data_IF_216829958348
#
_entry.id   IF_216829958348
#
_cell.length_a   1.000
_cell.length_b   1.000
_cell.length_c   1.000
_cell.angle_alpha   90.00
_cell.angle_beta   90.00
_cell.angle_gamma   90.00
#
_symmetry.space_group_name_H-M   'P 1'
#
loop_
_entity.id
_entity.type
_entity.pdbx_description
1 polymer ?
#
# COMPACT_ATOMS: atom_id res chain seq x y z
N UNK A 1 -48.21 16.23 12.10
CA UNK A 1 -48.33 16.16 10.96
C UNK A 1 -47.33 16.67 9.88
N UNK A 2 -47.21 15.31 9.04
CA UNK A 2 -46.55 15.70 7.66
C UNK A 2 -45.36 16.65 7.26
N UNK A 3 -44.22 15.97 7.38
CA UNK A 3 -43.13 16.82 6.48
C UNK A 3 -43.33 16.80 4.96
N UNK A 4 -43.21 17.96 4.42
CA UNK A 4 -43.01 18.70 2.67
C UNK A 4 -41.36 18.12 2.18
N UNK A 5 -41.22 17.04 1.43
CA UNK A 5 -40.07 16.66 0.87
C UNK A 5 -40.89 16.83 -0.51
N UNK A 6 -40.36 17.63 -1.55
CA UNK A 6 -40.83 17.39 -2.96
C UNK A 6 -39.41 17.08 -3.94
N UNK A 7 -39.35 15.75 -4.10
CA UNK A 7 -39.88 15.00 -5.09
C UNK A 7 -38.90 15.62 -6.41
N UNK A 8 -38.71 15.04 -7.33
CA UNK A 8 -39.03 14.07 -8.15
C UNK A 8 -37.58 13.79 -8.91
N UNK A 9 -36.85 12.58 -9.39
CA UNK A 9 -36.35 11.93 -10.67
C UNK A 9 -35.07 12.43 -11.66
N UNK A 10 -34.31 11.27 -11.98
CA UNK A 10 -34.53 10.09 -12.58
C UNK A 10 -32.87 10.11 -12.95
N UNK A 11 -32.28 8.92 -12.64
CA UNK A 11 -31.58 7.80 -13.76
C UNK A 11 -30.75 6.92 -12.76
N UNK A 12 -30.90 5.80 -11.86
CA UNK A 12 -31.12 4.77 -12.45
C UNK A 12 -30.13 3.83 -13.29
N UNK A 13 -29.13 2.66 -12.47
CA UNK A 13 -27.86 1.93 -12.38
C UNK A 13 -28.80 0.82 -13.94
N UNK A 14 -27.88 0.33 -14.95
CA UNK A 14 -28.00 -0.56 -15.69
C UNK A 14 -26.87 -0.98 -16.13
N UNK A 15 -26.62 -1.99 -15.33
CA UNK A 15 -25.74 -3.35 -15.75
C UNK A 15 -26.71 -4.49 -16.04
N UNK A 16 -26.68 -4.48 -17.07
CA UNK A 16 -26.24 -6.12 -16.95
C UNK A 16 -25.75 -6.22 -19.03
N UNK A 17 -24.87 -7.13 -19.62
CA UNK A 17 -25.25 -8.70 -19.21
C UNK A 17 -24.02 -9.25 -20.64
N UNK A 18 -23.18 -10.51 -19.87
CA UNK A 18 -23.03 -11.33 -20.82
C UNK A 18 -23.72 -11.96 -22.13
N UNK A 19 -22.72 -12.40 -22.83
CA UNK A 19 -23.04 -12.95 -24.36
C UNK A 19 -23.32 -11.98 -25.55
N UNK A 20 -22.41 -12.94 -26.28
CA UNK A 20 -22.63 -13.57 -27.57
C UNK A 20 -21.29 -13.83 -28.49
N UNK A 21 -21.32 -15.19 -28.43
CA UNK A 21 -20.15 -15.60 -29.53
C UNK A 21 -21.39 -15.61 -30.80
N UNK A 22 -20.67 -16.03 -32.03
CA UNK A 22 -20.98 -16.84 -33.09
C UNK A 22 -20.80 -18.01 -33.38
N UNK A 23 -20.62 -18.93 -33.20
CA UNK A 23 -20.02 -20.28 -34.08
C UNK A 23 -21.13 -20.25 -35.14
N UNK A 24 -20.18 -20.74 -36.18
CA UNK A 24 -20.63 -21.69 -37.32
C UNK A 24 -21.18 -20.51 -38.29
N UNK A 25 -19.99 -20.75 -39.13
CA UNK A 25 -20.24 -20.74 -40.68
C UNK A 25 -19.93 -22.42 -41.20
N UNK A 26 -21.01 -22.90 -41.87
CA UNK A 26 -21.25 -24.65 -42.43
C UNK A 26 -20.35 -24.70 -43.75
N UNK A 27 -19.39 -25.62 -43.66
CA UNK A 27 -19.49 -26.85 -44.77
C UNK A 27 -19.68 -26.33 -46.60
N UNK A 28 -18.92 -26.63 -47.24
CA UNK A 28 -19.05 -27.23 -48.41
C UNK A 28 -17.85 -28.00 -48.76
N UNK A 29 -18.54 -29.39 -48.78
CA UNK A 29 -17.36 -30.25 -49.52
C UNK A 29 -17.78 -30.33 -50.99
N UNK A 30 -15.97 -30.99 -51.15
CA UNK A 30 -15.70 -32.04 -52.65
C UNK A 30 -14.20 -31.95 -52.55
N UNK A 31 -13.47 -32.75 -52.90
CA UNK A 31 -12.21 -33.73 -53.10
C UNK A 31 -11.57 -33.82 -54.00
N UNK A 32 -10.40 -35.07 -53.98
CA UNK A 32 -8.61 -34.90 -53.22
C UNK A 32 -8.05 -34.95 -54.57
N UNK A 33 -6.99 -33.63 -54.49
CA UNK A 33 -5.77 -33.85 -55.43
C UNK A 33 -4.79 -34.51 -54.63
N UNK A 34 -4.38 -35.64 -54.84
CA UNK A 34 -3.45 -36.43 -54.77
C UNK A 34 -2.55 -36.00 -55.43
N UNK A 35 -1.40 -35.42 -54.83
CA UNK A 35 -0.08 -35.28 -55.94
C UNK A 35 1.16 -35.50 -54.96
N UNK A 36 1.49 -36.93 -55.42
CA UNK A 36 2.73 -37.24 -54.89
C UNK A 36 4.13 -37.01 -55.66
N UNK A 37 5.31 -36.27 -54.27
CA UNK A 37 5.90 -36.21 -54.78
C UNK A 37 7.17 -35.30 -53.38
N UNK A 38 7.57 -35.86 -52.98
CA UNK A 38 8.84 -34.95 -51.95
C UNK A 38 8.84 -35.79 -50.56
N UNK A 39 9.65 -36.87 -50.60
CA UNK A 39 9.76 -37.13 -49.13
C UNK A 39 11.17 -36.37 -48.63
N UNK A 40 10.67 -34.96 -47.67
CA UNK A 40 11.50 -34.27 -46.94
C UNK A 40 12.66 -35.42 -46.15
N UNK A 41 14.23 -35.64 -46.36
CA UNK A 41 14.86 -35.89 -46.35
C UNK A 41 15.04 -35.66 -44.65
N UNK A 42 15.32 -36.36 -43.66
CA UNK A 42 15.09 -35.91 -42.06
C UNK A 42 16.82 -35.72 -42.37
N UNK A 43 17.10 -34.54 -41.74
CA UNK A 43 18.62 -34.06 -42.08
C UNK A 43 18.19 -34.09 -40.37
N UNK A 44 19.24 -34.54 -39.25
CA UNK A 44 19.31 -34.60 -37.82
C UNK A 44 20.17 -33.00 -37.91
N UNK A 45 19.15 -32.30 -37.19
CA UNK A 45 19.81 -31.15 -36.79
C UNK A 45 20.26 -31.78 -35.40
N UNK A 46 21.49 -31.69 -35.07
CA UNK A 46 22.04 -31.11 -34.15
C UNK A 46 21.57 -30.21 -32.90
N UNK A 47 21.39 -31.42 -32.31
CA UNK A 47 21.27 -30.97 -30.67
C UNK A 47 22.52 -29.65 -29.86
N UNK A 48 21.94 -28.39 -30.62
CA UNK A 48 22.10 -27.34 -29.35
C UNK A 48 22.17 -27.01 -28.15
N UNK A 49 22.88 -27.81 -27.54
CA UNK A 49 23.21 -27.69 -26.44
C UNK A 49 23.88 -26.52 -26.00
N UNK A 50 22.68 -24.78 -26.61
CA UNK A 50 23.14 -24.07 -25.89
C UNK A 50 22.23 -22.93 -24.79
N UNK A 51 22.58 -24.52 -23.58
CA UNK A 51 21.14 -23.79 -22.81
C UNK A 51 22.27 -22.56 -21.91
N UNK A 52 22.77 -21.65 -22.24
CA UNK A 52 23.04 -20.79 -21.24
C UNK A 52 22.45 -20.52 -20.34
N UNK A 53 22.91 -21.04 -19.46
CA UNK A 53 22.48 -20.80 -17.60
C UNK A 53 21.68 -21.00 -16.92
N UNK A 54 20.97 -22.65 -17.18
CA UNK A 54 19.81 -22.56 -16.66
C UNK A 54 19.86 -22.68 -14.89
N UNK A 55 19.71 -21.61 -14.32
CA UNK A 55 19.98 -21.31 -12.96
C UNK A 55 19.06 -22.66 -12.26
N UNK A 56 19.61 -23.25 -10.83
CA UNK A 56 19.18 -24.67 -10.77
C UNK A 56 17.97 -23.97 -9.36
N UNK A 57 17.07 -24.81 -9.54
CA UNK A 57 15.57 -24.82 -8.70
C UNK A 57 16.19 -24.37 -7.54
N UNK A 58 17.36 -25.34 -7.03
CA UNK A 58 17.40 -24.91 -6.10
C UNK A 58 18.12 -23.28 -5.55
N UNK A 59 18.75 -22.99 -6.57
CA UNK A 59 19.61 -21.37 -6.72
C UNK A 59 18.23 -20.42 -6.54
N UNK A 60 17.14 -20.49 -7.32
CA UNK A 60 16.31 -19.64 -7.36
C UNK A 60 15.66 -19.74 -5.96
N UNK A 61 15.30 -20.94 -4.74
CA UNK A 61 15.10 -21.03 -3.64
C UNK A 61 15.65 -20.64 -2.85
N UNK A 62 17.08 -20.54 -2.82
CA UNK A 62 17.98 -20.01 -1.98
C UNK A 62 17.62 -18.19 -2.12
N UNK A 63 17.75 -18.15 -3.32
CA UNK A 63 18.01 -16.71 -3.55
C UNK A 63 16.70 -15.45 -2.95
N UNK A 64 15.47 -16.90 -3.10
CA UNK A 64 14.27 -16.29 -2.79
C UNK A 64 14.11 -15.82 -1.09
N UNK A 65 14.83 -17.41 -0.45
CA UNK A 65 14.79 -17.47 1.15
C UNK A 65 15.48 -16.46 1.50
N UNK A 66 17.36 -15.96 0.85
CA UNK A 66 17.92 -14.73 1.21
C UNK A 66 17.52 -13.52 1.28
N UNK A 67 16.23 -13.27 0.35
CA UNK A 67 15.67 -11.93 -0.30
C UNK A 67 14.59 -11.97 0.74
N UNK A 68 14.00 -13.06 1.25
CA UNK A 68 13.11 -12.70 2.43
C UNK A 68 13.57 -12.75 3.41
N UNK A 69 14.94 -13.23 3.93
CA UNK A 69 15.48 -12.96 5.35
C UNK A 69 15.69 -10.94 5.10
N UNK A 70 16.48 -10.74 4.11
CA UNK A 70 16.90 -9.34 3.74
C UNK A 70 15.13 -8.29 4.31
N UNK A 71 14.37 -9.38 3.80
CA UNK A 71 13.06 -7.87 3.97
C UNK A 71 12.40 -8.44 5.27
N UNK A 72 12.61 -8.87 6.09
CA UNK A 72 12.45 -9.71 7.31
C UNK A 72 13.06 -8.61 8.63
N UNK A 73 14.22 -8.34 7.82
CA UNK A 73 15.23 -7.44 8.86
C UNK A 73 15.07 -6.55 8.12
N UNK A 74 14.84 -5.84 7.43
CA UNK A 74 14.66 -4.32 7.34
C UNK A 74 13.74 -4.04 7.56
N UNK A 75 12.43 -4.74 7.47
CA UNK A 75 11.18 -4.52 8.47
C UNK A 75 11.23 -3.89 10.48
N UNK A 76 12.38 -5.10 10.96
CA UNK A 76 12.59 -5.49 12.20
C UNK A 76 13.25 -3.93 12.85
N UNK A 77 14.49 -3.75 11.45
CA UNK A 77 15.41 -2.49 11.59
C UNK A 77 14.15 -0.75 11.57
N UNK A 78 13.22 -0.95 10.70
CA UNK A 78 11.87 -0.04 10.13
C UNK A 78 10.95 0.11 11.70
N UNK A 79 10.56 -1.06 12.29
CA UNK A 79 9.71 -0.98 13.52
C UNK A 79 10.34 -0.86 14.55
N UNK A 80 11.86 -1.11 15.06
CA UNK A 80 12.77 -0.37 15.97
C UNK A 80 12.97 0.82 15.69
N UNK A 81 13.05 1.47 14.78
CA UNK A 81 13.54 2.81 14.49
C UNK A 81 12.29 3.63 14.90
N UNK A 82 10.97 3.41 14.21
CA UNK A 82 9.61 3.34 14.86
C UNK A 82 9.55 3.86 16.46
N UNK A 83 9.49 2.66 17.18
CA UNK A 83 9.58 2.58 18.16
C UNK A 83 10.22 3.41 18.95
N UNK A 84 11.47 3.78 18.61
CA UNK A 84 12.31 4.63 19.20
C UNK A 84 11.64 5.97 19.32
N UNK A 85 11.31 6.00 17.99
CA UNK A 85 10.54 7.58 17.29
C UNK A 85 9.12 7.60 18.66
N UNK A 86 8.72 7.13 18.74
CA UNK A 86 7.52 7.10 19.62
C UNK A 86 7.67 7.15 21.18
N UNK A 87 8.04 6.42 21.69
CA UNK A 87 9.15 6.70 23.25
C UNK A 87 9.79 8.28 23.38
N UNK A 88 10.22 9.14 22.09
CA UNK A 88 10.68 10.01 22.62
C UNK A 88 9.67 11.26 22.50
N UNK A 89 8.84 11.26 21.72
CA UNK A 89 7.59 12.00 22.17
C UNK A 89 6.99 12.08 23.17
N UNK A 90 6.65 10.64 24.06
CA UNK A 90 6.22 10.46 25.16
C UNK A 90 7.18 11.74 26.53
N UNK A 91 8.22 11.32 26.35
CA UNK A 91 9.42 11.72 26.94
C UNK A 91 9.70 13.13 26.85
N UNK A 92 9.04 13.91 26.04
CA UNK A 92 9.09 15.52 26.16
C UNK A 92 8.31 16.16 26.96
N UNK A 93 6.83 15.44 27.71
CA UNK A 93 5.98 16.04 28.57
C UNK A 93 6.56 16.05 29.63
N UNK A 94 7.41 14.94 30.30
CA UNK A 94 8.15 15.01 31.35
C UNK A 94 9.00 15.84 31.35
N UNK A 95 9.83 15.53 30.20
CA UNK A 95 11.19 16.93 30.72
C UNK A 95 10.13 18.78 31.13
N UNK A 96 9.36 18.50 29.99
CA UNK A 96 8.42 20.02 29.94
C UNK A 96 8.20 20.01 31.31
N UNK A 97 7.78 19.48 32.08
CA UNK A 97 6.99 19.53 33.59
C UNK A 97 8.34 19.31 34.79
N UNK A 98 9.67 18.96 34.57
CA UNK A 98 10.63 18.44 34.89
C UNK A 98 11.32 19.73 35.15
N UNK A 99 11.27 20.67 34.03
CA UNK A 99 12.33 21.19 33.46
C UNK A 99 11.74 22.34 34.92
N UNK A 100 12.32 23.34 35.61
CA UNK A 100 11.52 24.56 36.76
C UNK A 100 11.87 25.84 36.11
N UNK A 101 11.34 27.20 36.00
CA UNK A 101 11.68 28.08 34.78
C UNK A 101 11.03 27.66 33.74
N UNK A 102 10.09 26.85 32.77
CA UNK A 102 9.76 27.10 31.86
C UNK A 102 8.57 27.64 31.57
N UNK A 103 8.48 28.77 30.68
CA UNK A 103 7.00 29.45 30.96
C UNK A 103 6.00 28.58 30.04
N UNK A 104 4.72 28.73 30.55
CA UNK A 104 3.82 28.64 29.73
C UNK A 104 3.79 28.53 27.99
N UNK A 105 4.27 30.07 28.24
CA UNK A 105 4.24 30.57 26.23
C UNK A 105 5.36 29.54 25.56
N UNK A 106 6.44 29.24 26.31
CA UNK A 106 7.31 28.43 25.81
C UNK A 106 7.18 27.24 25.47
N UNK A 107 6.72 26.48 26.32
CA UNK A 107 5.55 25.32 26.28
C UNK A 107 4.99 25.03 24.83
N UNK A 108 4.10 26.46 25.24
CA UNK A 108 2.92 25.85 24.07
C UNK A 108 3.53 26.51 22.46
N UNK A 109 4.75 27.09 22.66
CA UNK A 109 5.04 27.33 21.13
C UNK A 109 6.02 25.85 20.90
N UNK A 110 6.48 24.97 21.46
CA UNK A 110 7.02 23.76 21.69
C UNK A 110 5.98 22.92 21.01
N UNK A 111 4.95 22.95 21.68
CA UNK A 111 3.84 22.04 21.24
C UNK A 111 3.72 22.23 19.67
N UNK A 112 3.48 23.66 19.41
CA UNK A 112 3.43 24.07 18.10
C UNK A 112 3.91 22.93 16.80
N UNK A 113 5.97 22.71 17.43
CA UNK A 113 6.28 22.11 16.67
C UNK A 113 6.08 20.65 16.50
N UNK A 114 5.21 20.00 17.38
CA UNK A 114 4.57 18.52 17.00
C UNK A 114 3.69 18.41 15.89
N UNK A 115 4.02 16.69 16.01
CA UNK A 115 2.65 15.99 15.13
C UNK A 115 1.68 16.64 15.45
N UNK A 116 0.53 15.88 14.58
CA UNK A 116 -1.00 15.99 15.31
C UNK A 116 -1.41 15.31 16.12
N UNK A 117 -0.55 13.72 16.11
CA UNK A 117 -0.56 12.46 17.08
C UNK A 117 0.08 12.99 18.47
N UNK A 118 0.80 13.57 18.35
CA UNK A 118 1.44 13.83 19.79
C UNK A 118 1.03 15.11 20.30
N UNK A 119 -0.06 16.20 19.59
CA UNK A 119 -0.45 17.35 20.06
C UNK A 119 -1.37 17.12 20.70
N UNK A 120 -2.33 15.94 19.88
CA UNK A 120 -3.62 15.27 20.74
C UNK A 120 -2.98 14.59 21.78
N UNK A 121 -1.82 13.63 21.85
CA UNK A 121 -1.30 13.03 23.49
C UNK A 121 -0.96 13.76 24.24
N UNK A 122 -0.70 15.11 24.28
CA UNK A 122 0.13 15.91 25.20
C UNK A 122 -1.34 17.02 25.67
N UNK A 123 -2.16 17.32 24.73
CA UNK A 123 -3.87 17.84 25.15
C UNK A 123 -4.51 16.85 26.23
N UNK A 124 -4.53 15.50 26.08
CA UNK A 124 -5.13 14.73 26.74
C UNK A 124 -4.56 14.44 28.20
N UNK A 125 -3.29 14.95 28.13
CA UNK A 125 -2.42 14.57 29.11
C UNK A 125 -2.51 16.03 30.17
N UNK A 126 -2.62 16.92 29.31
CA UNK A 126 -2.79 18.55 30.05
C UNK A 126 -3.86 18.67 31.14
N UNK A 127 -3.96 19.44 32.18
CA UNK A 127 -5.18 20.05 33.41
C UNK A 127 -6.32 20.33 32.32
N UNK A 128 -7.73 20.56 32.71
CA UNK A 128 -8.36 21.85 31.99
C UNK A 128 -8.02 23.10 31.83
N UNK A 129 -7.27 23.63 33.30
CA UNK A 129 -7.23 24.98 33.09
C UNK A 129 -5.35 25.10 32.31
N UNK A 130 -4.53 24.09 31.76
CA UNK A 130 -3.64 24.09 30.77
C UNK A 130 -4.49 24.18 29.50
N UNK A 131 -5.26 23.07 29.37
CA UNK A 131 -5.97 23.14 27.95
C UNK A 131 -6.24 24.39 27.64
N UNK A 132 -7.48 25.46 28.80
CA UNK A 132 -7.63 26.88 28.70
C UNK A 132 -6.51 28.00 28.26
N UNK A 133 -5.47 27.99 29.07
CA UNK A 133 -4.29 28.86 29.01
C UNK A 133 -3.85 28.61 27.34
N UNK A 134 -3.91 27.22 27.18
CA UNK A 134 -3.29 27.01 25.43
C UNK A 134 -4.02 27.27 24.19
N UNK A 135 -5.48 27.16 24.55
CA UNK A 135 -6.61 27.61 23.66
C UNK A 135 -6.52 28.98 23.70
N UNK A 136 -6.44 29.81 24.75
CA UNK A 136 -6.45 31.12 24.80
C UNK A 136 -5.53 31.55 23.88
N UNK A 137 -4.40 30.77 23.98
CA UNK A 137 -2.92 31.64 23.66
C UNK A 137 -3.03 31.29 22.14
N UNK A 138 -3.37 30.07 21.37
CA UNK A 138 -3.69 29.85 20.31
C UNK A 138 -4.71 31.23 19.30
N UNK A 139 -5.48 31.87 20.40
CA UNK A 139 -6.28 32.82 19.80
C UNK A 139 -5.70 33.92 19.38
N UNK A 140 -4.52 34.30 20.70
CA UNK A 140 -3.94 35.32 20.34
C UNK A 140 -2.72 35.26 19.28
N UNK A 141 -2.63 34.12 18.53
CA UNK A 141 -1.20 34.22 17.67
C UNK A 141 -2.53 34.55 16.26
#
# INVERSE_FOLDING_TARGET
MFVQSENESSHQENSPSLSQQPFQGTNVDAPPHSRTQGKRSRTDYENNSGSKGATSQAEVLENLSSGIGKIVTSFDKICGLMEKRESRESDLLDAMNETPGLTDEACFMALDLLNTKAKQDFFLKMTPEQRHNWITYKQMQ
#
